data_IF_166911872045
#
_entry.id   IF_166911872045
#
_cell.length_a   1.000
_cell.length_b   1.000
_cell.length_c   1.000
_cell.angle_alpha   90.00
_cell.angle_beta   90.00
_cell.angle_gamma   90.00
#
_symmetry.space_group_name_H-M   'P 1'
#
loop_
_entity.id
_entity.type
_entity.pdbx_description
1 polymer ?
#
# COMPACT_ATOMS: atom_id res chain seq x y z
N UNK A 1 45.13 9.01 -15.50
CA UNK A 1 44.17 8.33 -15.32
C UNK A 1 44.07 6.85 -15.23
N UNK A 2 43.97 5.85 -14.03
CA UNK A 2 43.60 4.39 -14.19
C UNK A 2 42.15 4.33 -13.86
N UNK A 3 41.47 3.52 -15.32
CA UNK A 3 40.14 3.45 -15.57
C UNK A 3 40.05 2.64 -16.18
N UNK A 4 39.34 1.23 -16.29
CA UNK A 4 39.22 -0.09 -16.81
C UNK A 4 39.09 0.03 -18.39
N UNK A 5 38.31 0.99 -19.01
CA UNK A 5 38.71 1.17 -20.62
C UNK A 5 40.09 1.61 -20.68
N UNK A 6 40.74 2.16 -19.98
CA UNK A 6 42.33 2.73 -20.09
C UNK A 6 43.20 2.14 -19.71
N UNK A 7 43.06 0.73 -19.43
CA UNK A 7 43.92 -0.09 -19.06
C UNK A 7 44.27 -1.13 -20.50
N UNK A 8 45.55 -1.67 -20.33
CA UNK A 8 45.60 -2.64 -21.49
C UNK A 8 46.82 -3.57 -20.93
N UNK A 9 46.83 -4.85 -20.69
CA UNK A 9 47.99 -5.47 -19.67
C UNK A 9 48.92 -5.56 -21.45
N UNK A 10 50.01 -5.98 -20.91
CA UNK A 10 51.35 -6.31 -21.03
C UNK A 10 51.69 -7.77 -20.91
N UNK A 11 52.23 -8.03 -22.44
CA UNK A 11 52.80 -9.03 -21.93
C UNK A 11 54.21 -8.98 -21.81
N UNK A 12 55.33 -9.87 -21.22
CA UNK A 12 56.52 -9.59 -21.16
C UNK A 12 57.60 -9.27 -22.63
N UNK A 13 57.03 -10.12 -23.58
CA UNK A 13 57.56 -10.24 -24.86
C UNK A 13 56.87 -8.89 -25.85
N UNK A 14 56.04 -7.87 -24.88
CA UNK A 14 55.55 -6.79 -25.86
C UNK A 14 56.49 -5.63 -25.73
N UNK A 15 57.11 -5.19 -27.01
CA UNK A 15 57.90 -3.75 -27.02
C UNK A 15 56.82 -2.82 -26.60
N UNK A 16 56.94 -2.49 -25.32
CA UNK A 16 56.54 -0.73 -25.31
C UNK A 16 56.14 0.31 -26.68
N UNK A 17 57.49 0.35 -27.38
CA UNK A 17 58.02 0.93 -28.34
C UNK A 17 57.01 1.05 -29.63
N UNK A 18 55.97 -0.04 -29.73
CA UNK A 18 54.60 -0.09 -31.24
C UNK A 18 53.64 0.07 -30.63
N UNK A 19 52.92 1.06 -31.48
CA UNK A 19 51.54 1.66 -30.86
C UNK A 19 50.47 0.59 -30.77
N UNK A 20 50.93 -0.62 -30.09
CA UNK A 20 49.97 -1.24 -29.78
C UNK A 20 49.92 -1.51 -28.56
N UNK A 21 51.27 -1.38 -27.83
CA UNK A 21 51.38 -1.50 -26.54
C UNK A 21 50.99 -0.68 -25.25
N UNK A 22 50.25 0.47 -26.11
CA UNK A 22 49.65 1.54 -24.92
C UNK A 22 48.73 1.63 -25.50
N UNK A 23 47.60 2.41 -24.49
CA UNK A 23 46.25 2.75 -25.25
C UNK A 23 46.12 4.34 -25.55
N UNK A 24 47.41 4.85 -25.59
CA UNK A 24 48.28 6.44 -26.28
C UNK A 24 48.97 6.49 -24.92
N UNK A 25 49.72 6.53 -25.96
CA UNK A 25 51.55 7.01 -25.81
C UNK A 25 52.07 8.59 -25.67
N UNK A 26 51.54 8.81 -24.15
CA UNK A 26 51.89 10.15 -24.20
C UNK A 26 52.13 10.66 -22.46
N UNK A 27 53.22 12.23 -22.42
CA UNK A 27 53.51 12.23 -21.22
C UNK A 27 52.88 12.13 -19.65
N UNK A 28 53.04 11.57 -18.93
CA UNK A 28 52.27 11.09 -17.81
C UNK A 28 51.82 10.09 -17.87
N UNK A 29 52.11 9.40 -19.02
CA UNK A 29 51.50 7.42 -19.22
C UNK A 29 52.26 6.83 -17.49
N UNK A 30 51.03 6.30 -16.91
CA UNK A 30 51.21 5.04 -15.72
C UNK A 30 51.63 3.72 -15.96
N UNK A 31 52.96 3.18 -15.75
CA UNK A 31 53.50 1.42 -16.04
C UNK A 31 53.19 0.79 -14.35
N UNK A 32 51.86 0.02 -14.48
CA UNK A 32 51.64 -0.55 -13.31
C UNK A 32 51.76 -2.15 -13.59
N UNK A 33 52.97 -2.45 -12.44
CA UNK A 33 54.23 -3.59 -12.71
C UNK A 33 53.34 -4.62 -11.18
N UNK A 34 53.41 -6.11 -11.51
CA UNK A 34 53.34 -6.94 -10.34
C UNK A 34 54.48 -7.52 -10.70
N UNK A 35 54.52 -8.58 -9.68
CA UNK A 35 55.66 -9.86 -9.41
C UNK A 35 54.55 -11.01 -10.10
N UNK A 36 54.81 -11.67 -10.89
CA UNK A 36 54.68 -12.22 -11.75
C UNK A 36 53.81 -13.75 -10.95
N UNK A 37 54.93 -14.14 -9.70
CA UNK A 37 54.74 -15.38 -8.91
C UNK A 37 53.79 -14.88 -7.70
N UNK A 38 52.93 -13.34 -7.62
CA UNK A 38 51.87 -13.21 -6.98
C UNK A 38 50.74 -13.14 -8.17
N UNK A 39 50.76 -13.10 -9.08
CA UNK A 39 49.56 -12.08 -9.38
C UNK A 39 48.76 -13.95 -9.49
N UNK A 40 47.00 -13.51 -9.81
CA UNK A 40 46.21 -14.74 -9.85
C UNK A 40 45.26 -14.23 -10.34
N UNK A 41 44.34 -14.76 -11.02
CA UNK A 41 42.88 -14.83 -11.53
C UNK A 41 42.00 -13.85 -10.56
N UNK A 42 42.02 -14.40 -9.32
CA UNK A 42 41.65 -13.93 -8.52
C UNK A 42 42.12 -11.87 -7.64
N UNK A 43 43.65 -12.11 -7.60
CA UNK A 43 44.54 -10.91 -6.95
C UNK A 43 45.53 -10.65 -8.39
N UNK A 44 45.39 -9.43 -8.69
CA UNK A 44 46.41 -9.26 -9.67
C UNK A 44 46.02 -7.38 -9.90
N UNK A 45 46.92 -6.83 -10.42
CA UNK A 45 46.43 -5.39 -10.37
C UNK A 45 45.35 -4.40 -11.33
N UNK A 46 45.46 -5.35 -12.38
CA UNK A 46 44.11 -5.06 -13.27
C UNK A 46 42.84 -5.22 -12.14
N UNK A 47 42.86 -6.32 -11.44
CA UNK A 47 41.21 -6.68 -11.31
C UNK A 47 41.22 -5.45 -9.76
N UNK A 48 42.44 -5.06 -8.56
CA UNK A 48 42.62 -4.30 -7.94
C UNK A 48 41.76 -3.05 -8.12
N UNK A 49 43.04 -2.53 -9.32
CA UNK A 49 41.95 -1.31 -9.59
C UNK A 49 40.60 -0.86 -10.58
N UNK A 50 40.09 -2.01 -11.09
CA UNK A 50 39.10 -2.29 -11.83
C UNK A 50 38.33 -2.43 -10.76
N UNK A 51 37.78 -2.80 -9.83
CA UNK A 51 37.43 -2.91 -7.97
C UNK A 51 37.07 -1.51 -7.59
N UNK A 52 38.57 -0.61 -7.40
CA UNK A 52 38.87 0.73 -6.74
C UNK A 52 38.02 1.52 -7.76
N UNK A 53 37.96 1.03 -9.57
CA UNK A 53 37.81 2.05 -10.02
C UNK A 53 35.88 2.14 -9.78
N UNK A 54 35.39 0.87 -9.77
CA UNK A 54 33.96 0.63 -9.54
C UNK A 54 33.67 0.74 -8.03
N UNK A 55 34.15 0.85 -7.15
CA UNK A 55 33.77 0.95 -5.68
C UNK A 55 32.86 2.57 -5.61
N UNK A 56 31.44 1.83 -4.76
CA UNK A 56 30.94 3.16 -4.77
C UNK A 56 30.58 2.83 -3.00
N UNK A 57 30.59 4.46 -2.03
CA UNK A 57 29.84 4.22 -1.88
C UNK A 57 28.07 4.56 -1.38
N UNK A 58 27.26 3.35 -0.58
CA UNK A 58 25.69 3.35 -0.95
C UNK A 58 25.32 3.06 0.70
N UNK A 59 23.71 4.14 0.60
CA UNK A 59 23.21 3.63 1.64
C UNK A 59 21.65 3.55 1.04
N UNK A 60 21.57 2.29 1.46
CA UNK A 60 20.28 1.87 0.97
C UNK A 60 18.96 2.02 2.09
N UNK A 61 17.89 2.70 2.23
CA UNK A 61 16.75 3.60 2.57
C UNK A 61 15.78 2.61 2.79
N UNK A 62 14.99 2.09 3.53
CA UNK A 62 13.61 2.01 3.00
C UNK A 62 12.46 2.86 2.88
N UNK A 63 11.86 2.41 1.36
CA UNK A 63 10.55 3.46 0.94
C UNK A 63 9.29 3.42 1.76
N UNK A 64 9.33 4.04 2.88
CA UNK A 64 8.33 4.05 4.06
C UNK A 64 6.75 4.23 3.53
N UNK A 65 6.29 4.69 2.18
CA UNK A 65 5.33 4.86 1.64
C UNK A 65 5.77 4.08 0.12
N UNK A 66 5.79 2.85 -0.11
CA UNK A 66 6.10 1.74 -1.49
C UNK A 66 4.50 1.51 -1.79
N UNK A 67 3.92 1.71 -1.02
CA UNK A 67 2.03 1.22 -1.36
C UNK A 67 1.32 2.31 -1.18
N UNK A 68 1.95 3.34 -0.51
CA UNK A 68 0.95 4.11 0.14
C UNK A 68 0.30 3.72 1.60
N UNK A 69 0.47 3.09 1.85
CA UNK A 69 -0.08 2.19 2.95
C UNK A 69 1.86 2.06 3.97
N UNK A 70 1.53 3.00 5.14
CA UNK A 70 2.69 2.74 6.04
C UNK A 70 3.02 1.28 6.58
N UNK A 71 4.27 1.45 6.46
CA UNK A 71 5.24 0.14 6.87
C UNK A 71 5.38 -0.12 8.15
N UNK A 72 4.88 -1.71 8.75
CA UNK A 72 4.79 -1.61 9.99
C UNK A 72 6.22 -2.23 10.59
N UNK A 73 6.92 -2.28 9.61
CA UNK A 73 8.72 -2.74 10.29
C UNK A 73 8.74 -1.35 9.62
N UNK A 74 10.36 -1.14 10.50
CA UNK A 74 10.75 0.07 10.62
C UNK A 74 12.81 -0.62 10.23
N UNK A 75 13.53 -0.41 9.34
CA UNK A 75 14.56 -0.87 9.31
C UNK A 75 15.77 0.36 9.32
N UNK A 76 16.83 0.02 9.96
CA UNK A 76 18.12 1.52 10.23
C UNK A 76 18.44 1.24 8.40
N UNK A 77 18.98 2.17 8.13
CA UNK A 77 19.62 2.48 6.67
C UNK A 77 20.92 1.29 6.62
N UNK A 78 21.21 0.95 5.42
CA UNK A 78 22.25 0.18 5.67
C UNK A 78 23.32 0.45 4.78
N UNK A 79 24.35 0.67 5.00
CA UNK A 79 25.91 1.48 4.74
C UNK A 79 26.91 0.55 4.32
N UNK A 80 27.66 1.07 3.18
CA UNK A 80 28.38 -0.44 2.67
C UNK A 80 28.74 0.58 1.35
N UNK A 81 30.63 -0.38 0.80
CA UNK A 81 30.51 0.03 -0.48
C UNK A 81 30.49 -0.86 -1.01
N UNK A 82 30.26 -0.81 -2.85
CA UNK A 82 29.76 -2.30 -3.89
C UNK A 82 29.88 -1.50 -4.86
N UNK A 83 30.02 -2.38 -5.51
CA UNK A 83 30.79 -2.11 -7.13
C UNK A 83 29.51 -1.30 -7.80
N UNK A 84 29.31 -0.48 -8.68
CA UNK A 84 28.59 0.18 -9.38
C UNK A 84 28.09 -1.00 -10.79
N UNK A 85 28.79 -2.22 -10.66
CA UNK A 85 28.77 -2.99 -12.13
C UNK A 85 28.13 -4.10 -11.00
N UNK A 86 27.71 -3.96 -9.78
CA UNK A 86 26.66 -5.29 -9.29
C UNK A 86 25.46 -5.30 -10.44
N UNK A 87 25.10 -6.58 -10.70
CA UNK A 87 23.39 -7.07 -10.39
C UNK A 87 22.69 -6.50 -9.38
N UNK A 88 21.39 -6.23 -9.88
CA UNK A 88 20.28 -6.33 -8.82
C UNK A 88 20.13 -7.31 -8.31
N UNK A 89 20.22 -8.51 -8.36
CA UNK A 89 20.46 -10.14 -7.27
C UNK A 89 21.34 -9.70 -6.20
N UNK A 90 22.81 -9.16 -6.62
CA UNK A 90 23.51 -8.99 -6.07
C UNK A 90 23.77 -8.08 -4.88
N UNK A 91 22.97 -6.64 -5.36
CA UNK A 91 21.89 -5.28 -4.69
C UNK A 91 20.79 -5.83 -3.22
N UNK A 92 20.02 -6.57 -3.91
CA UNK A 92 19.26 -7.21 -3.45
C UNK A 92 19.48 -8.34 -2.52
N UNK A 93 20.55 -9.33 -2.58
CA UNK A 93 21.06 -10.15 -1.12
C UNK A 93 21.90 -9.29 -0.46
N UNK A 94 22.51 -8.15 -1.09
CA UNK A 94 23.42 -7.43 0.18
C UNK A 94 22.32 -6.70 1.08
N UNK A 95 21.48 -5.82 0.71
CA UNK A 95 19.87 -5.46 1.51
C UNK A 95 19.49 -6.49 2.45
N UNK A 96 19.05 -7.55 1.48
CA UNK A 96 18.20 -8.69 2.22
C UNK A 96 19.02 -9.51 3.58
N UNK A 97 20.82 -9.43 3.97
CA UNK A 97 21.68 -9.42 4.25
C UNK A 97 21.54 -8.54 5.57
N UNK A 98 21.60 -7.37 5.30
CA UNK A 98 21.32 -6.23 5.75
C UNK A 98 20.23 -6.06 7.01
N UNK A 99 19.04 -6.41 6.25
CA UNK A 99 17.72 -6.52 7.45
C UNK A 99 17.44 -8.41 7.56
N UNK A 100 18.22 -9.13 7.05
CA UNK A 100 17.64 -10.52 7.63
C UNK A 100 16.06 -10.96 7.33
N UNK A 101 16.06 -10.73 6.00
CA UNK A 101 15.60 -11.55 4.91
C UNK A 101 15.47 -12.50 4.03
N UNK A 102 15.05 -12.50 3.18
CA UNK A 102 15.11 -13.18 1.74
C UNK A 102 15.57 -12.31 0.57
N UNK A 103 16.28 -12.50 -0.52
CA UNK A 103 16.47 -11.14 -1.90
C UNK A 103 15.60 -11.20 -2.46
N UNK A 104 15.06 -12.13 -2.45
CA UNK A 104 13.22 -12.38 -3.57
C UNK A 104 12.13 -11.69 -2.98
N UNK A 105 12.35 -11.49 -1.22
CA UNK A 105 11.68 -10.35 -0.95
C UNK A 105 11.71 -8.61 -1.29
N UNK A 106 12.76 -8.16 -1.65
CA UNK A 106 13.53 -6.80 -1.69
C UNK A 106 12.77 -6.58 -3.09
N UNK A 107 11.90 -5.41 -3.13
CA UNK A 107 11.70 -4.89 -4.03
C UNK A 107 12.52 -3.39 -4.43
N UNK A 108 12.97 -3.19 -5.63
CA UNK A 108 13.74 -1.64 -5.49
C UNK A 108 12.82 -0.90 -6.52
N UNK A 109 13.54 0.25 -5.72
CA UNK A 109 12.86 1.51 -6.77
C UNK A 109 13.52 2.47 -7.63
N UNK A 110 13.22 2.96 -8.12
CA UNK A 110 13.73 3.90 -9.37
C UNK A 110 14.04 4.93 -8.91
N UNK A 111 15.11 5.72 -8.87
CA UNK A 111 14.99 7.04 -8.10
C UNK A 111 15.17 8.20 -8.74
N UNK A 112 14.87 9.47 -8.93
CA UNK A 112 14.92 10.43 -9.57
C UNK A 112 16.09 11.30 -9.46
N UNK A 113 16.65 11.77 -10.51
CA UNK A 113 18.36 11.88 -10.38
C UNK A 113 18.22 13.34 -9.82
N UNK A 114 17.10 14.01 -10.12
CA UNK A 114 16.89 15.77 -9.23
C UNK A 114 17.20 15.72 -7.95
N UNK A 115 16.18 15.33 -7.07
CA UNK A 115 15.92 15.13 -5.91
C UNK A 115 16.30 14.00 -5.31
N UNK A 116 17.31 12.85 -6.04
CA UNK A 116 17.69 11.34 -5.16
C UNK A 116 16.46 11.44 -4.23
N UNK A 117 15.04 11.33 -4.77
CA UNK A 117 14.19 10.52 -3.90
C UNK A 117 13.51 9.38 -5.00
N UNK A 118 13.18 8.57 -4.00
CA UNK A 118 12.27 7.40 -5.07
C UNK A 118 11.50 7.98 -5.77
N UNK A 119 11.01 7.26 -7.15
CA UNK A 119 9.91 7.56 -8.02
C UNK A 119 8.64 6.84 -7.27
N UNK A 120 7.57 6.89 -8.25
CA UNK A 120 6.43 5.83 -7.68
C UNK A 120 6.56 4.66 -8.27
N UNK A 121 7.42 4.51 -9.36
CA UNK A 121 7.93 3.08 -10.11
C UNK A 121 8.80 2.66 -9.70
N UNK A 122 8.71 1.61 -8.74
CA UNK A 122 9.73 0.39 -8.91
C UNK A 122 10.42 -0.01 -10.18
N UNK A 123 10.90 -1.11 -10.45
CA UNK A 123 11.83 -2.18 -11.17
C UNK A 123 10.87 -3.09 -11.63
N UNK A 124 10.78 -3.33 -12.74
CA UNK A 124 9.57 -4.31 -13.29
C UNK A 124 10.99 -5.75 -13.78
N UNK A 125 10.52 -7.03 -13.84
CA UNK A 125 11.28 -8.01 -14.30
C UNK A 125 12.53 -8.08 -15.05
N UNK A 126 12.00 -7.30 -16.26
CA UNK A 126 13.07 -7.25 -17.25
C UNK A 126 14.11 -6.22 -16.45
N UNK A 127 13.76 -4.64 -16.07
CA UNK A 127 15.03 -4.09 -15.55
C UNK A 127 15.78 -5.26 -14.26
N UNK A 128 15.24 -5.56 -13.60
CA UNK A 128 15.83 -6.62 -12.37
C UNK A 128 16.92 -7.62 -13.43
N UNK A 129 16.58 -7.77 -14.41
CA UNK A 129 17.55 -8.87 -15.33
C UNK A 129 18.86 -7.59 -15.60
N UNK A 130 18.49 -6.55 -16.46
CA UNK A 130 19.49 -6.00 -17.15
C UNK A 130 20.26 -5.04 -16.54
N UNK A 131 19.78 -4.68 -15.62
CA UNK A 131 20.28 -3.51 -14.86
C UNK A 131 20.97 -3.24 -14.16
N UNK A 132 22.36 -2.72 -13.51
CA UNK A 132 23.09 -2.81 -12.93
C UNK A 132 22.79 -1.20 -12.06
N UNK A 133 23.88 -1.53 -11.12
CA UNK A 133 23.65 -0.45 -10.03
C UNK A 133 24.07 0.56 -10.53
N UNK A 134 24.74 0.95 -11.51
CA UNK A 134 25.08 2.18 -12.24
C UNK A 134 23.78 2.40 -12.91
N UNK A 135 23.04 1.08 -13.77
CA UNK A 135 21.97 1.70 -14.95
C UNK A 135 20.76 2.34 -13.83
N UNK A 136 20.52 1.95 -12.31
CA UNK A 136 19.23 2.16 -11.73
C UNK A 136 19.44 3.50 -11.21
N UNK A 137 20.81 4.00 -10.65
CA UNK A 137 20.90 4.85 -10.42
C UNK A 137 21.54 6.34 -11.52
N UNK A 138 21.67 5.63 -12.70
CA UNK A 138 21.56 6.36 -14.24
C UNK A 138 22.88 7.18 -14.43
N UNK A 139 23.76 6.44 -13.83
CA UNK A 139 25.60 6.76 -13.28
C UNK A 139 25.77 6.95 -15.12
N UNK A 140 25.18 7.48 -16.31
CA UNK A 140 25.54 7.31 -17.76
C UNK A 140 25.87 8.87 -17.96
N UNK A 141 27.05 8.91 -19.01
CA UNK A 141 27.58 10.03 -19.65
C UNK A 141 28.30 11.20 -18.82
N UNK A 142 27.46 12.41 -18.81
CA UNK A 142 27.88 13.51 -17.59
C UNK A 142 27.52 12.94 -15.96
N UNK A 143 26.95 12.28 -15.54
CA UNK A 143 26.85 11.55 -14.41
C UNK A 143 27.22 10.13 -14.26
N UNK A 144 28.41 10.04 -14.76
CA UNK A 144 29.67 9.25 -14.14
C UNK A 144 29.97 8.90 -13.16
N UNK A 145 29.77 7.69 -12.11
CA UNK A 145 30.48 7.65 -11.07
C UNK A 145 32.13 8.15 -11.13
N UNK A 146 32.63 8.83 -10.19
CA UNK A 146 33.93 9.31 -9.87
C UNK A 146 34.15 8.71 -8.77
N UNK A 147 35.22 7.79 -8.31
CA UNK A 147 35.12 7.22 -6.86
C UNK A 147 36.09 8.23 -6.06
N UNK A 148 36.68 9.16 -6.60
CA UNK A 148 37.06 10.36 -6.17
C UNK A 148 36.40 11.65 -5.38
N UNK A 149 35.41 11.22 -5.58
CA UNK A 149 34.35 12.61 -5.47
C UNK A 149 33.76 11.46 -3.59
N UNK A 150 34.47 10.23 -3.33
CA UNK A 150 33.49 9.68 -2.23
C UNK A 150 32.31 10.25 -2.00
N UNK A 151 31.24 10.00 -3.40
CA UNK A 151 29.70 10.51 -3.13
C UNK A 151 28.94 9.16 -2.38
N UNK A 152 28.44 9.52 -1.80
CA UNK A 152 27.64 8.36 -0.75
C UNK A 152 25.93 9.06 -1.76
N UNK A 153 25.41 7.62 -2.40
CA UNK A 153 24.38 7.29 -2.94
C UNK A 153 23.56 6.53 -2.16
N UNK A 154 22.11 7.33 -2.85
CA UNK A 154 20.78 6.40 -1.76
C UNK A 154 20.48 5.59 -3.16
N UNK A 155 20.35 3.96 -2.57
CA UNK A 155 19.22 3.29 -3.28
C UNK A 155 17.53 3.20 -2.25
N UNK A 156 16.35 2.96 -2.50
CA UNK A 156 15.53 2.42 -1.76
C UNK A 156 14.77 1.27 -2.06
N UNK A 157 14.29 0.80 -1.41
CA UNK A 157 13.84 -0.49 -1.00
C UNK A 157 12.67 -0.50 0.00
N UNK A 158 11.75 -1.75 -0.82
CA UNK A 158 10.69 -2.18 0.37
C UNK A 158 10.49 -3.87 0.54
N UNK A 159 10.91 -4.29 1.81
CA UNK A 159 10.65 -5.44 2.34
C UNK A 159 8.94 -6.18 2.21
N UNK A 160 8.70 -7.05 0.92
CA UNK A 160 7.76 -7.43 0.13
C UNK A 160 7.12 -7.95 1.08
N UNK A 161 5.79 -8.71 1.26
CA UNK A 161 5.25 -9.76 2.10
C UNK A 161 5.53 -11.16 1.21
N UNK A 162 5.82 -11.16 -0.11
CA UNK A 162 5.81 -11.79 -1.31
C UNK A 162 6.67 -11.41 -1.82
N UNK A 163 7.03 -12.76 -2.61
CA UNK A 163 8.31 -12.87 -3.74
C UNK A 163 7.50 -11.88 -4.75
N UNK A 164 8.98 -11.27 -4.88
CA UNK A 164 8.65 -9.64 -6.04
C UNK A 164 8.67 -10.39 -7.74
N UNK A 165 8.83 -11.62 -7.73
CA UNK A 165 8.94 -12.38 -8.77
C UNK A 165 7.63 -12.61 -9.29
N UNK A 166 6.23 -12.54 -8.00
CA UNK A 166 4.94 -12.98 -8.19
C UNK A 166 4.21 -11.59 -8.24
N UNK A 167 4.93 -10.05 -8.29
CA UNK A 167 3.87 -9.21 -8.42
C UNK A 167 3.26 -9.18 -9.64
N UNK A 168 3.86 -9.52 -10.61
CA UNK A 168 3.30 -9.10 -12.42
C UNK A 168 1.93 -10.19 -11.99
N UNK A 169 1.93 -11.42 -11.49
CA UNK A 169 0.61 -12.23 -10.76
C UNK A 169 -0.21 -11.86 -10.41
N UNK A 170 0.24 -10.97 -9.19
CA UNK A 170 -1.08 -10.69 -7.87
C UNK A 170 -1.59 -9.18 -8.25
N UNK A 171 -2.58 -8.67 -7.56
CA UNK A 171 -2.72 -7.53 -7.90
C UNK A 171 -2.36 -6.77 -6.51
N UNK A 172 -2.11 -5.80 -6.45
CA UNK A 172 -2.17 -4.79 -5.37
C UNK A 172 -3.38 -4.29 -5.73
N UNK A 173 -4.03 -4.04 -3.79
CA UNK A 173 -5.39 -3.85 -3.20
C UNK A 173 -5.31 -3.08 -2.30
N UNK A 174 -5.96 -1.92 -1.81
CA UNK A 174 -5.43 -1.22 -0.79
C UNK A 174 -7.16 -1.70 0.26
N UNK A 175 -6.76 -2.16 1.34
CA UNK A 175 -7.76 -2.42 1.66
C UNK A 175 -8.02 -1.61 3.41
N UNK A 176 -9.61 -1.51 3.81
CA UNK A 176 -9.95 -1.32 5.03
C UNK A 176 -9.60 -2.16 5.77
N UNK A 177 -9.45 -2.24 7.20
CA UNK A 177 -9.30 -3.18 8.23
C UNK A 177 -10.62 -2.47 9.54
N UNK A 178 -11.97 -3.31 9.71
CA UNK A 178 -12.34 -2.54 10.59
C UNK A 178 -12.41 -3.50 12.31
N UNK A 179 -11.86 -2.83 13.00
CA UNK A 179 -12.34 -3.32 14.48
C UNK A 179 -13.07 -3.40 14.96
N UNK A 180 -13.30 -4.32 16.19
CA UNK A 180 -14.17 -4.42 16.95
C UNK A 180 -14.94 -3.24 17.77
N UNK A 181 -14.33 -2.00 17.71
CA UNK A 181 -14.47 -0.53 18.22
C UNK A 181 -14.92 0.29 16.59
N UNK A 182 -15.08 -0.44 15.83
CA UNK A 182 -15.41 0.18 14.65
C UNK A 182 -14.42 1.59 13.98
N UNK A 183 -13.16 1.42 14.59
CA UNK A 183 -11.63 1.85 14.02
C UNK A 183 -11.60 1.22 12.38
N UNK A 184 -11.14 2.09 11.30
CA UNK A 184 -10.72 2.23 10.58
C UNK A 184 -9.37 1.86 10.57
N UNK A 185 -8.78 1.12 10.13
CA UNK A 185 -7.32 1.20 9.32
C UNK A 185 -6.72 0.72 8.09
N UNK A 186 -5.96 0.75 7.78
CA UNK A 186 -5.38 0.41 6.40
C UNK A 186 -4.58 -0.36 5.59
N UNK A 187 -4.49 -1.42 4.80
CA UNK A 187 -3.00 -2.51 4.88
C UNK A 187 -3.36 -2.28 3.42
N UNK A 188 -2.27 -3.39 2.54
CA UNK A 188 -2.47 -3.64 1.15
C UNK A 188 -1.87 -5.06 1.22
N UNK A 189 -2.73 -5.46 0.40
CA UNK A 189 -2.69 -7.28 0.08
C UNK A 189 -2.53 -7.17 -1.30
N UNK A 190 -2.35 -8.70 -1.38
CA UNK A 190 -1.33 -8.93 -2.56
C UNK A 190 -1.96 -10.28 -3.58
N UNK A 191 -3.64 -10.50 -3.54
CA UNK A 191 -3.91 -11.80 -4.16
C UNK A 191 -3.37 -12.29 -5.32
N UNK A 192 -3.55 -13.49 -5.57
CA UNK A 192 -3.54 -14.00 -6.76
C UNK A 192 -4.69 -13.42 -8.21
N UNK A 193 -3.76 -12.96 -9.41
CA UNK A 193 -5.21 -12.59 -10.41
C UNK A 193 -6.00 -13.44 -10.64
N UNK A 194 -5.79 -14.72 -10.53
CA UNK A 194 -6.33 -15.88 -10.49
C UNK A 194 -7.68 -16.36 -9.25
N UNK A 195 -7.28 -15.58 -8.25
CA UNK A 195 -7.91 -16.19 -6.95
C UNK A 195 -9.09 -15.73 -6.92
N UNK A 196 -9.89 -15.89 -5.59
CA UNK A 196 -10.87 -15.37 -4.97
C UNK A 196 -11.14 -14.28 -4.02
N UNK A 197 -12.01 -13.62 -3.37
CA UNK A 197 -12.30 -12.66 -2.31
C UNK A 197 -11.99 -14.01 -1.12
N UNK A 198 -11.79 -15.07 -0.80
CA UNK A 198 -11.18 -15.84 0.02
C UNK A 198 -9.38 -15.62 -0.22
N UNK A 199 -8.96 -15.68 -1.07
CA UNK A 199 -7.53 -15.22 -0.86
C UNK A 199 -7.23 -14.14 -0.70
N UNK A 200 -7.75 -12.76 -0.69
CA UNK A 200 -7.94 -11.29 -0.24
C UNK A 200 -8.19 -11.81 1.32
N UNK A 201 -9.15 -12.31 1.72
CA UNK A 201 -9.48 -12.63 3.21
C UNK A 201 -8.10 -13.13 3.88
N UNK A 202 -7.39 -14.24 3.54
CA UNK A 202 -6.38 -14.53 3.93
C UNK A 202 -5.28 -14.01 3.84
N UNK A 203 -4.93 -12.96 2.94
CA UNK A 203 -3.75 -11.99 3.07
C UNK A 203 -4.27 -11.13 3.77
N UNK A 204 -5.12 -10.71 4.09
CA UNK A 204 -5.77 -9.84 5.34
C UNK A 204 -5.64 -10.07 6.47
N UNK A 205 -5.91 -11.04 6.91
CA UNK A 205 -5.70 -12.00 8.22
C UNK A 205 -4.49 -11.77 8.81
N UNK A 206 -3.48 -11.96 8.52
CA UNK A 206 -1.99 -11.96 8.64
C UNK A 206 -2.08 -10.58 9.38
N UNK A 207 -2.56 -9.43 8.95
CA UNK A 207 -2.57 -7.76 9.86
C UNK A 207 -3.84 -7.85 10.45
N UNK A 208 -4.74 -8.82 10.12
CA UNK A 208 -6.13 -8.55 10.86
C UNK A 208 -6.65 -8.55 12.14
N UNK A 209 -6.61 -7.57 13.14
CA UNK A 209 -6.64 -7.78 14.87
C UNK A 209 -8.17 -8.26 15.24
N UNK A 210 -8.15 -9.20 15.26
CA UNK A 210 -9.43 -9.67 15.58
C UNK A 210 -10.12 -9.64 17.33
N UNK A 211 -11.19 -9.48 17.61
CA UNK A 211 -11.85 -9.28 18.71
C UNK A 211 -11.13 -10.63 19.76
N UNK A 212 -11.09 -10.52 21.23
CA UNK A 212 -10.79 -11.51 22.21
C UNK A 212 -11.45 -12.71 21.70
N UNK A 213 -12.85 -12.61 22.18
CA UNK A 213 -13.98 -13.37 22.12
C UNK A 213 -14.74 -13.59 20.81
N UNK A 214 -14.49 -12.66 19.67
CA UNK A 214 -14.94 -13.02 18.37
C UNK A 214 -14.68 -14.27 17.38
N UNK A 215 -15.26 -14.24 16.41
CA UNK A 215 -15.89 -15.39 15.78
C UNK A 215 -14.83 -16.24 15.08
N UNK A 216 -13.50 -15.20 15.12
CA UNK A 216 -12.71 -15.66 13.83
C UNK A 216 -12.83 -15.21 12.63
N UNK A 217 -14.07 -15.11 12.10
CA UNK A 217 -14.50 -15.61 10.64
C UNK A 217 -14.54 -14.20 9.91
N UNK A 218 -13.57 -14.00 9.06
CA UNK A 218 -13.71 -12.43 8.14
C UNK A 218 -14.74 -12.32 6.93
N UNK A 219 -15.34 -11.46 6.99
CA UNK A 219 -16.04 -10.88 5.28
C UNK A 219 -15.65 -9.80 4.70
N UNK A 220 -15.21 -9.83 3.57
CA UNK A 220 -15.38 -8.94 2.47
C UNK A 220 -16.63 -7.44 2.21
N UNK A 221 -16.32 -6.61 2.22
CA UNK A 221 -17.23 -5.71 2.41
C UNK A 221 -16.88 -4.89 1.60
N UNK A 222 -17.90 -4.05 0.17
CA UNK A 222 -18.12 -2.97 -0.61
C UNK A 222 -18.52 -1.75 0.31
N UNK A 223 -18.16 -0.85 0.60
CA UNK A 223 -17.85 0.02 0.92
C UNK A 223 -18.03 1.20 0.41
N UNK A 224 -18.84 2.62 0.33
CA UNK A 224 -18.01 4.14 -0.18
C UNK A 224 -17.58 4.57 1.14
N UNK A 225 -16.15 5.02 0.31
CA UNK A 225 -15.46 5.58 1.17
C UNK A 225 -15.65 7.84 0.60
N UNK A 226 -16.64 7.91 0.27
CA UNK A 226 -17.25 9.19 -0.01
C UNK A 226 -18.31 9.87 0.88
N UNK A 227 -18.30 11.37 0.93
CA UNK A 227 -19.31 11.60 2.13
C UNK A 227 -20.73 11.32 1.60
N UNK A 228 -21.13 11.14 0.04
CA UNK A 228 -22.24 11.18 -0.72
C UNK A 228 -22.69 9.60 -0.69
N UNK A 229 -21.68 8.80 -0.76
CA UNK A 229 -21.65 7.42 -0.92
C UNK A 229 -20.98 6.77 0.61
N UNK A 230 -21.02 6.96 1.71
CA UNK A 230 -20.28 6.21 2.72
C UNK A 230 -21.15 5.24 3.52
N UNK A 231 -21.87 4.40 2.40
CA UNK A 231 -22.43 3.09 3.16
C UNK A 231 -21.69 1.78 3.02
N UNK A 232 -22.29 0.93 3.41
CA UNK A 232 -21.94 -0.56 3.11
C UNK A 232 -23.37 -0.88 1.99
N UNK A 233 -22.45 -1.21 1.09
CA UNK A 233 -23.20 -1.84 -0.33
C UNK A 233 -23.53 -3.44 -0.36
N UNK A 234 -22.68 -4.17 0.01
CA UNK A 234 -22.59 -5.55 -0.18
C UNK A 234 -21.55 -6.48 0.41
N UNK A 235 -21.94 -7.59 0.85
CA UNK A 235 -20.87 -8.26 1.13
C UNK A 235 -20.46 -9.03 0.12
N UNK A 236 -19.27 -9.42 -0.09
CA UNK A 236 -19.18 -10.75 -0.95
C UNK A 236 -18.68 -11.88 -0.51
N UNK A 237 -18.95 -12.91 -1.29
CA UNK A 237 -18.91 -14.25 -1.14
C UNK A 237 -17.60 -14.40 -1.23
N UNK A 238 -17.25 -16.06 -0.81
CA UNK A 238 -15.47 -16.24 -0.96
C UNK A 238 -15.01 -16.68 -2.45
N UNK A 239 -16.17 -17.21 -2.94
CA UNK A 239 -16.18 -17.51 -4.39
C UNK A 239 -15.69 -16.29 -5.41
N UNK A 240 -16.63 -15.08 -4.87
CA UNK A 240 -16.61 -14.29 -5.72
C UNK A 240 -14.82 -13.89 -6.49
N UNK A 241 -14.70 -13.47 -7.83
CA UNK A 241 -13.59 -13.78 -8.86
C UNK A 241 -12.90 -11.71 -7.98
N UNK A 242 -11.30 -12.34 -7.57
CA UNK A 242 -10.38 -11.49 -6.96
C UNK A 242 -10.49 -10.19 -8.44
N UNK A 243 -10.44 -10.61 -9.34
CA UNK A 243 -10.46 -9.75 -10.47
C UNK A 243 -11.81 -9.06 -10.82
N UNK A 244 -12.87 -8.99 -10.21
CA UNK A 244 -14.23 -8.81 -10.62
C UNK A 244 -14.06 -7.76 -9.33
N UNK A 245 -13.86 -7.79 -7.74
CA UNK A 245 -12.89 -6.93 -7.09
C UNK A 245 -12.05 -5.77 -6.99
N UNK A 246 -11.42 -6.16 -7.53
CA UNK A 246 -10.44 -5.57 -8.66
C UNK A 246 -10.75 -3.95 -9.15
N UNK A 247 -12.08 -4.70 -10.39
CA UNK A 247 -12.18 -3.92 -11.22
C UNK A 247 -13.13 -2.90 -10.34
N UNK A 248 -14.25 -3.37 -9.16
CA UNK A 248 -15.35 -2.42 -9.01
C UNK A 248 -14.37 -1.63 -7.63
N UNK A 249 -13.30 -1.59 -7.36
CA UNK A 249 -12.81 -0.91 -6.63
C UNK A 249 -11.60 0.41 -7.06
N UNK A 250 -11.62 0.19 -8.90
CA UNK A 250 -11.29 1.21 -9.29
C UNK A 250 -11.22 2.82 -9.45
N UNK A 251 -12.17 3.08 -8.85
CA UNK A 251 -12.75 4.20 -8.57
C UNK A 251 -12.72 4.77 -7.08
N UNK A 252 -12.36 5.93 -6.42
CA UNK A 252 -11.94 6.33 -5.38
C UNK A 252 -12.76 6.75 -4.61
N UNK A 253 -13.98 6.24 -4.89
CA UNK A 253 -15.22 6.91 -4.11
C UNK A 253 -15.96 5.56 -3.29
N UNK A 254 -15.40 4.12 -3.43
CA UNK A 254 -15.47 2.88 -3.13
C UNK A 254 -14.19 2.44 -2.79
N UNK A 255 -14.22 1.13 -1.93
CA UNK A 255 -13.70 0.51 -1.18
C UNK A 255 -14.22 -0.98 -0.68
N UNK A 256 -13.07 -2.20 -0.57
CA UNK A 256 -13.49 -3.07 -0.01
C UNK A 256 -12.77 -2.81 1.60
N UNK A 257 -13.83 -3.25 2.67
CA UNK A 257 -13.24 -3.73 4.00
C UNK A 257 -13.18 -5.45 4.41
N UNK A 258 -12.60 -4.97 4.93
CA UNK A 258 -12.38 -6.30 6.03
C UNK A 258 -13.32 -6.40 7.42
N UNK A 259 -14.02 -7.08 7.88
CA UNK A 259 -14.38 -7.31 9.28
C UNK A 259 -14.55 -8.07 10.01
N UNK A 260 -14.45 -8.62 11.22
CA UNK A 260 -14.40 -9.70 11.69
C UNK A 260 -16.13 -9.90 11.24
N UNK A 261 -17.07 -11.33 11.24
CA UNK A 261 -18.59 -11.39 11.62
C UNK A 261 -18.89 -11.74 12.28
N UNK A 262 -19.87 -10.76 13.09
CA UNK A 262 -20.63 -11.06 14.72
C UNK A 262 -20.74 -12.47 14.66
N UNK A 263 -21.18 -12.63 15.96
CA UNK A 263 -21.57 -13.84 16.42
C UNK A 263 -23.02 -14.38 15.65
N UNK A 264 -24.07 -13.25 15.55
CA UNK A 264 -24.89 -13.37 15.73
C UNK A 264 -25.76 -13.32 14.04
N UNK A 265 -24.37 -12.68 13.16
CA UNK A 265 -24.80 -12.79 11.44
C UNK A 265 -23.53 -13.53 11.28
N UNK A 266 -23.38 -14.61 11.45
CA UNK A 266 -22.62 -15.49 11.00
C UNK A 266 -23.24 -16.59 10.19
N UNK A 267 -24.56 -16.59 10.17
CA UNK A 267 -25.64 -17.48 9.54
C UNK A 267 -27.32 -16.55 9.55
N UNK A 268 -27.34 -16.36 8.27
CA UNK A 268 -28.79 -15.42 7.89
C UNK A 268 -29.67 -17.13 7.74
N UNK A 269 -30.74 -16.55 8.47
CA UNK A 269 -31.35 -17.35 7.93
C UNK A 269 -32.73 -17.08 7.05
N UNK A 270 -33.55 -17.90 6.92
CA UNK A 270 -34.73 -17.34 6.08
C UNK A 270 -35.67 -16.60 7.35
N UNK A 271 -35.99 -15.37 6.50
CA UNK A 271 -37.23 -14.23 7.33
C UNK A 271 -35.88 -13.38 8.24
N UNK A 272 -34.54 -13.67 7.90
CA UNK A 272 -33.40 -12.81 8.22
C UNK A 272 -33.30 -11.72 7.31
N UNK A 273 -32.44 -10.87 7.90
CA UNK A 273 -31.68 -9.50 6.66
C UNK A 273 -30.55 -9.38 6.92
N UNK A 274 -29.42 -8.83 6.53
CA UNK A 274 -28.37 -8.06 7.02
C UNK A 274 -28.83 -6.25 6.10
N UNK A 275 -29.19 -5.59 6.97
CA UNK A 275 -29.73 -4.05 6.69
C UNK A 275 -28.30 -3.14 6.69
N UNK A 276 -28.40 -2.75 5.58
CA UNK A 276 -26.98 -1.58 5.67
C UNK A 276 -27.72 -0.79 6.33
N UNK A 277 -26.78 -0.20 7.86
CA UNK A 277 -27.07 1.29 8.35
C UNK A 277 -25.97 2.26 7.77
N UNK A 278 -26.18 3.45 8.15
CA UNK A 278 -25.14 4.64 8.01
C UNK A 278 -25.48 6.01 8.72
N UNK A 279 -24.76 6.72 8.74
CA UNK A 279 -25.22 8.46 9.09
C UNK A 279 -24.90 9.04 8.33
N UNK A 280 -26.22 10.26 8.87
CA UNK A 280 -26.26 11.68 8.03
C UNK A 280 -26.45 12.30 8.79
N UNK A 281 -26.52 14.03 8.68
CA UNK A 281 -27.20 14.89 9.51
C UNK A 281 -28.36 16.15 8.47
N UNK A 282 -29.74 15.38 9.32
CA UNK A 282 -30.91 16.15 8.29
C UNK A 282 -31.11 16.26 6.71
N UNK A 283 -29.85 15.31 6.21
CA UNK A 283 -30.26 15.68 4.38
C UNK A 283 -29.15 13.90 4.17
N UNK A 284 -29.49 13.15 3.97
CA UNK A 284 -29.05 11.83 3.73
C UNK A 284 -27.95 12.15 2.98
N UNK A 285 -27.40 13.19 1.64
CA UNK A 285 -26.26 13.47 0.90
C UNK A 285 -25.39 13.91 1.78
N UNK A 286 -25.17 14.31 3.21
CA UNK A 286 -24.41 14.82 4.02
C UNK A 286 -24.09 13.48 5.56
N UNK A 287 -23.39 12.36 4.48
CA UNK A 287 -23.51 11.17 5.05
C UNK A 287 -21.62 11.28 6.00
N UNK A 288 -21.76 10.66 6.74
CA UNK A 288 -20.53 10.59 8.16
C UNK A 288 -20.86 9.31 8.78
N UNK A 289 -19.48 8.98 9.64
CA UNK A 289 -19.21 7.87 10.49
C UNK A 289 -19.18 6.83 9.73
N UNK A 290 -18.99 5.68 10.33
CA UNK A 290 -18.62 4.71 9.84
C UNK A 290 -19.91 3.56 9.76
N UNK A 291 -20.27 3.23 8.16
CA UNK A 291 -21.68 2.48 8.03
C UNK A 291 -20.98 0.85 8.81
N UNK A 292 -22.06 0.18 8.84
CA UNK A 292 -22.20 -1.21 9.02
C UNK A 292 -23.31 -2.13 8.64
N UNK A 293 -23.11 -3.26 8.83
CA UNK A 293 -24.31 -3.83 8.89
C UNK A 293 -24.96 -4.12 10.47
N UNK A 294 -26.63 -4.82 9.88
CA UNK A 294 -26.67 -4.92 11.38
C UNK A 294 -28.20 -6.07 10.44
N UNK A 295 -28.14 -7.16 11.64
CA UNK A 295 -29.25 -8.34 10.81
C UNK A 295 -31.04 -7.65 11.87
N UNK A 296 -31.69 -8.28 10.99
CA UNK A 296 -32.84 -7.77 11.34
C UNK A 296 -33.31 -9.04 10.76
N UNK A 297 -34.92 -9.40 11.61
CA UNK A 297 -36.10 -10.13 11.56
C UNK A 297 -37.16 -9.65 11.21
N UNK A 298 -37.97 -10.77 10.12
CA UNK A 298 -39.65 -10.04 9.85
C UNK A 298 -40.07 -9.86 10.92
N UNK A 299 -41.38 -8.59 11.17
CA UNK A 299 -42.11 -8.57 12.42
C UNK A 299 -41.33 -7.98 13.55
N UNK A 300 -39.97 -7.90 13.41
CA UNK A 300 -39.15 -7.10 14.08
C UNK A 300 -39.64 -6.07 14.86
N UNK A 301 -39.42 -5.30 16.35
CA UNK A 301 -39.96 -4.29 16.65
C UNK A 301 -37.93 -3.07 16.48
N UNK A 302 -38.43 -2.03 16.10
CA UNK A 302 -37.33 -0.94 15.51
C UNK A 302 -37.16 -0.71 17.32
N UNK A 303 -37.38 -0.87 18.46
CA UNK A 303 -37.32 -0.67 19.75
C UNK A 303 -36.06 -2.04 19.71
N UNK A 304 -36.47 -3.14 19.60
CA UNK A 304 -35.42 -3.88 19.22
C UNK A 304 -33.97 -3.57 18.82
N UNK A 305 -34.36 -3.50 17.26
CA UNK A 305 -33.50 -2.91 16.54
C UNK A 305 -32.25 -2.00 16.94
N UNK A 306 -33.30 -0.87 17.21
CA UNK A 306 -32.15 0.40 17.87
C UNK A 306 -31.53 -0.01 18.91
N UNK A 307 -32.09 -0.95 20.00
CA UNK A 307 -30.78 -1.04 21.16
C UNK A 307 -29.64 -1.94 20.45
N UNK A 308 -29.87 -2.88 19.96
CA UNK A 308 -28.65 -3.70 19.49
C UNK A 308 -27.78 -2.28 18.49
N UNK A 309 -28.54 -1.35 17.84
CA UNK A 309 -27.56 -0.46 17.14
C UNK A 309 -26.93 0.45 18.30
N UNK A 310 -27.44 0.56 19.79
CA UNK A 310 -27.12 1.49 20.36
C UNK A 310 -25.84 0.92 21.10
N UNK A 311 -25.81 -0.51 21.14
CA UNK A 311 -24.66 -1.28 21.94
C UNK A 311 -23.36 -1.67 20.87
N UNK A 312 -24.19 -1.42 19.76
CA UNK A 312 -22.97 -1.76 18.87
C UNK A 312 -22.50 -0.26 18.37
N UNK A 313 -22.54 0.98 18.59
CA UNK A 313 -21.82 1.97 18.50
C UNK A 313 -21.23 2.24 19.88
N UNK A 314 -22.28 1.56 21.14
CA UNK A 314 -21.24 2.03 22.12
C UNK A 314 -21.51 3.37 22.63
N UNK A 315 -22.94 3.61 22.16
CA UNK A 315 -23.64 5.42 22.93
C UNK A 315 -24.05 4.69 24.13
N UNK A 316 -24.05 6.17 25.15
CA UNK A 316 -25.27 5.73 25.83
C UNK A 316 -26.78 6.48 26.02
N UNK A 317 -27.39 6.24 26.75
CA UNK A 317 -28.80 6.48 26.17
C UNK A 317 -29.76 7.80 26.08
N UNK A 318 -28.68 8.83 26.56
CA UNK A 318 -29.20 10.27 26.81
C UNK A 318 -28.62 10.62 25.33
N UNK A 319 -27.63 9.93 24.78
CA UNK A 319 -26.98 10.18 23.59
C UNK A 319 -27.67 9.99 22.39
N UNK A 320 -28.11 8.43 22.37
CA UNK A 320 -29.06 8.25 21.76
C UNK A 320 -30.44 8.32 21.35
N UNK A 321 -31.37 9.16 22.34
CA UNK A 321 -32.62 9.57 22.08
C UNK A 321 -32.31 10.55 21.03
N UNK A 322 -31.12 11.43 20.74
CA UNK A 322 -31.17 12.02 19.63
C UNK A 322 -31.38 11.68 18.15
N UNK A 323 -30.89 10.32 18.00
CA UNK A 323 -31.16 9.77 16.81
C UNK A 323 -32.66 9.55 16.63
N UNK A 324 -32.77 9.87 15.13
CA UNK A 324 -33.57 9.78 14.34
C UNK A 324 -33.47 8.36 12.95
N UNK A 325 -34.44 7.30 13.36
CA UNK A 325 -34.55 6.55 12.44
C UNK A 325 -35.34 6.57 10.76
N UNK A 326 -34.51 6.12 10.06
CA UNK A 326 -35.01 6.43 8.63
C UNK A 326 -34.90 5.60 7.72
N UNK A 327 -36.15 5.06 6.97
CA UNK A 327 -35.50 4.55 5.66
C UNK A 327 -35.38 5.30 4.10
N UNK A 328 -34.10 5.24 3.92
CA UNK A 328 -33.47 6.53 2.82
C UNK A 328 -33.43 4.83 1.48
N UNK A 329 -33.70 5.77 0.30
CA UNK A 329 -34.07 4.79 -0.92
C UNK A 329 -33.38 5.95 -2.14
N UNK A 330 -32.33 5.82 -2.44
CA UNK A 330 -32.13 6.83 -3.73
C UNK A 330 -31.38 7.70 -3.03
N UNK A 331 -31.00 7.93 -1.75
CA UNK A 331 -30.34 9.11 -0.92
C UNK A 331 -31.60 10.26 -0.62
N UNK A 332 -33.01 9.76 -0.92
CA UNK A 332 -33.46 10.46 -0.10
C UNK A 332 -34.65 9.82 0.94
N UNK A 333 -34.58 10.30 2.63
CA UNK A 333 -35.94 9.75 2.89
C UNK A 333 -36.66 9.64 2.12
N UNK A 334 -37.74 8.44 2.44
CA UNK A 334 -38.64 7.37 2.18
C UNK A 334 -39.55 7.48 2.99
N UNK A 335 -39.16 7.20 4.62
CA UNK A 335 -39.97 7.44 5.44
C UNK A 335 -38.69 7.37 7.09
N UNK A 336 -39.60 8.34 7.83
CA UNK A 336 -38.91 8.30 9.27
C UNK A 336 -40.06 7.02 10.08
N UNK A 337 -39.22 6.62 10.96
CA UNK A 337 -40.00 5.23 11.51
C UNK A 337 -39.89 5.66 13.03
N UNK A 338 -40.46 5.30 14.07
CA UNK A 338 -40.81 5.35 15.18
C UNK A 338 -40.58 3.76 15.88
N UNK A 339 -41.03 3.73 17.27
CA UNK A 339 -39.93 2.63 18.01
C UNK A 339 -41.56 1.42 17.83
N UNK A 340 -42.67 1.78 17.60
CA UNK A 340 -43.71 0.45 17.40
C UNK A 340 -43.48 0.52 15.93
N UNK A 341 -43.05 0.62 15.16
CA UNK A 341 -42.54 0.01 13.72
C UNK A 341 -41.93 -1.11 13.66
N UNK A 342 -42.47 -1.86 12.25
CA UNK A 342 -41.78 -3.52 12.39
C UNK A 342 -41.38 -3.80 11.15
N UNK A 343 -39.91 -4.42 11.56
CA UNK A 343 -39.45 -4.65 10.57
C UNK A 343 -40.34 -5.25 8.74
N UNK A 344 -40.51 -4.98 8.03
CA UNK A 344 -41.12 -5.61 7.00
C UNK A 344 -39.95 -5.71 5.99
N UNK A 345 -39.92 -7.02 5.61
CA UNK A 345 -38.53 -7.54 4.68
C UNK A 345 -38.68 -7.25 3.11
N UNK A 346 -40.37 -7.09 3.17
CA UNK A 346 -40.77 -7.06 1.40
C UNK A 346 -40.49 -5.55 0.77
N UNK A 347 -40.38 -4.48 1.82
CA UNK A 347 -40.02 -3.57 1.78
C UNK A 347 -38.72 -2.67 1.27
N UNK A 348 -37.89 -4.07 2.08
CA UNK A 348 -36.48 -4.18 2.01
C UNK A 348 -35.80 -4.75 1.01
N UNK A 349 -36.40 -6.07 0.39
CA UNK A 349 -35.95 -6.50 -0.83
C UNK A 349 -35.52 -5.80 -1.98
N UNK A 350 -36.11 -5.05 -1.85
CA UNK A 350 -35.75 -4.69 -3.55
C UNK A 350 -34.32 -4.30 -3.81
N UNK A 351 -33.77 -4.88 -3.39
CA UNK A 351 -32.32 -4.88 -3.48
C UNK A 351 -31.86 -5.60 -4.59
N UNK A 352 -32.46 -6.87 -5.27
CA UNK A 352 -31.78 -7.80 -6.43
C UNK A 352 -32.27 -7.03 -7.68
N UNK A 353 -33.22 -6.36 -7.49
CA UNK A 353 -33.74 -5.51 -8.62
C UNK A 353 -33.04 -4.31 -9.05
N UNK A 354 -32.91 -3.12 -8.61
CA UNK A 354 -32.76 -1.76 -8.23
C UNK A 354 -30.63 -1.65 -8.48
N UNK A 355 -30.21 -2.87 -8.29
CA UNK A 355 -28.65 -2.64 -7.95
C UNK A 355 -28.21 -2.10 -7.03
N UNK A 356 -26.89 -2.10 -6.51
CA UNK A 356 -26.35 -1.91 -4.66
C UNK A 356 -26.89 -0.29 -4.29
N UNK A 357 -26.69 0.83 -5.95
CA UNK A 357 -26.74 2.66 -5.23
C UNK A 357 -28.05 2.82 -4.80
N UNK A 358 -28.88 1.70 -5.30
CA UNK A 358 -30.77 2.18 -5.37
C UNK A 358 -31.33 1.22 -4.49
N UNK A 359 -30.33 0.26 -3.27
CA UNK A 359 -30.99 -0.71 -2.30
C UNK A 359 -31.16 -0.31 -1.25
N UNK A 360 -32.53 0.09 -0.41
CA UNK A 360 -33.18 0.69 0.53
C UNK A 360 -31.88 0.67 1.83
N UNK A 361 -31.86 1.59 2.99
CA UNK A 361 -30.73 1.28 4.23
C UNK A 361 -31.22 1.92 5.15
N UNK A 362 -30.71 1.31 6.13
CA UNK A 362 -31.27 2.29 7.28
C UNK A 362 -30.58 3.52 7.96
N UNK A 363 -31.13 4.72 7.31
CA UNK A 363 -30.16 5.88 7.95
C UNK A 363 -30.46 6.11 9.17
N UNK A 364 -29.37 6.88 10.25
CA UNK A 364 -29.38 7.16 11.47
C UNK A 364 -28.87 9.00 11.37
N UNK A 365 -30.42 9.66 11.47
CA UNK A 365 -30.11 11.18 11.57
C UNK A 365 -29.46 11.73 12.34
N UNK A 366 -28.18 11.97 12.95
CA UNK A 366 -27.99 13.23 13.93
C UNK A 366 -27.00 13.84 13.79
N UNK A 367 -26.58 14.80 14.99
CA UNK A 367 -25.35 15.59 14.16
C UNK A 367 -24.47 14.95 14.33
N UNK A 368 -23.11 15.04 13.28
CA UNK A 368 -21.92 15.29 13.46
C UNK A 368 -21.40 15.66 14.21
N UNK A 369 -20.65 14.82 15.28
CA UNK A 369 -19.79 15.75 16.55
C UNK A 369 -18.48 15.58 15.74
N UNK A 370 -17.60 14.89 14.56
CA UNK A 370 -16.37 14.97 14.39
C UNK A 370 -16.44 16.59 13.73
N UNK A 371 -17.74 17.36 13.55
CA UNK A 371 -17.39 18.63 12.81
C UNK A 371 -17.48 19.22 14.09
N UNK A 372 -17.98 19.26 15.42
CA UNK A 372 -17.74 20.28 16.43
C UNK A 372 -16.57 20.86 16.77
N UNK A 373 -15.67 20.57 16.17
CA UNK A 373 -13.98 21.74 16.48
C UNK A 373 -13.52 22.43 15.32
N UNK A 374 -14.29 22.86 14.52
CA UNK A 374 -13.93 24.19 13.70
C UNK A 374 -13.90 25.73 14.68
N UNK A 375 -13.29 25.28 15.88
CA UNK A 375 -12.86 26.89 16.35
C UNK A 375 -11.26 26.89 15.76
N UNK A 376 -11.24 26.90 15.04
CA UNK A 376 -9.29 27.59 14.06
C UNK A 376 -9.72 27.66 12.60
N UNK A 377 -10.67 28.56 12.04
CA UNK A 377 -10.69 28.93 11.32
C UNK A 377 -10.45 30.60 11.36
N UNK A 378 -8.91 30.73 11.59
CA UNK A 378 -8.29 32.29 11.84
C UNK A 378 -9.81 33.22 10.83
N UNK A 379 -10.42 33.70 11.37
CA UNK A 379 -11.24 34.81 11.02
C UNK A 379 -10.59 35.77 9.70
N UNK A 380 -10.55 35.47 9.01
CA UNK A 380 -10.49 36.37 7.75
C UNK A 380 -11.25 37.69 8.32
N UNK A 381 -10.40 38.85 8.77
CA UNK A 381 -10.42 40.23 8.58
C UNK A 381 -10.57 40.37 7.93
N UNK A 382 -11.41 41.57 7.11
CA UNK A 382 -11.32 42.19 6.17
C UNK A 382 -9.95 43.13 6.49
N UNK A 383 -9.46 43.21 5.41
CA UNK A 383 -8.37 44.34 5.20
C UNK A 383 -9.10 45.71 5.19
N UNK A 384 -8.99 46.53 5.84
CA UNK A 384 -9.44 48.34 6.00
C UNK A 384 -8.04 49.31 4.99
N UNK A 385 -7.68 49.54 4.31
CA UNK A 385 -6.77 50.04 3.59
C UNK A 385 -6.77 52.13 4.14
N UNK A 386 -5.76 51.89 4.58
CA UNK A 386 -6.17 53.92 5.42
C UNK A 386 -5.28 54.66 4.33
N UNK A 387 -6.03 55.81 4.00
CA UNK A 387 -5.26 56.44 3.06
C UNK A 387 -4.29 57.04 3.80
#
# INVERSE_FOLDING_TARGET
>A
EIAPERMRPLCIDDMISQDHALVDLVDGALLVFERTDKSTTENNAHLYYTTKYNAMQIEALQNPEGFGTPLNEQFDPILGEISQTWTMGQLMQWIATGIGCSADHILLWKVSQYNEKPTNNHLNEHELRVYSVKDLLGLSGPHRHDPRRQKRYRVYYTKMPISVSDLERRYKMRVQMMDEKMQITETTVFPEKTGTVQSILDEAQREFRFSANGTKLLRLVYVGQASHCLRAYHVFTNDTLASEIYTKIGNTSYAIRVEEIPEDEVTIKSGEHLLPVGHFDKDPTRMFGIPFFIKVTNGETLESVSERIRKKLDVTAKEFEKYKFAIIVNNRVSKYLDKDNVVNLNELSHTHITGYASAPWLGLDHMNKSRGTRGSHTTEKAIVIHN
#
